data_IF_097271356312
#
_entry.id   IF_097271356312
#
_cell.length_a   1.000
_cell.length_b   1.000
_cell.length_c   1.000
_cell.angle_alpha   90.00
_cell.angle_beta   90.00
_cell.angle_gamma   90.00
#
_symmetry.space_group_name_H-M   'P 1'
#
loop_
_entity.id
_entity.type
_entity.pdbx_description
1 polymer ?
#
# COMPACT_ATOMS: atom_id res chain seq x y z
N UNK A 1 -3.46 47.92 -12.01
CA UNK A 1 -2.95 47.87 -10.97
C UNK A 1 -4.02 47.89 -10.18
N UNK A 2 -5.15 47.06 -10.15
CA UNK A 2 -4.79 45.72 -10.08
C UNK A 2 -4.57 45.61 -8.40
N UNK A 3 -5.36 44.74 -7.75
CA UNK A 3 -5.80 43.90 -6.77
C UNK A 3 -7.07 43.55 -5.97
N UNK A 4 -8.14 42.77 -6.61
CA UNK A 4 -9.19 42.78 -5.58
C UNK A 4 -8.60 41.38 -4.72
N UNK A 5 -8.67 40.95 -3.93
CA UNK A 5 -8.46 39.93 -2.90
C UNK A 5 -9.94 39.05 -3.00
N UNK A 6 -9.97 38.09 -3.48
CA UNK A 6 -10.70 36.82 -3.42
C UNK A 6 -10.26 36.41 -2.31
N UNK A 7 -10.84 35.98 -1.35
CA UNK A 7 -11.64 35.61 0.15
C UNK A 7 -11.64 34.27 -0.81
N UNK A 8 -10.16 33.20 -0.36
CA UNK A 8 -10.86 31.71 -0.27
C UNK A 8 -11.56 31.31 0.53
N UNK A 9 -12.53 30.59 0.36
CA UNK A 9 -13.38 30.05 0.82
C UNK A 9 -13.09 28.96 1.04
N UNK A 10 -12.75 28.44 2.54
CA UNK A 10 -12.22 26.91 3.14
C UNK A 10 -13.68 26.40 3.13
N UNK A 11 -13.84 25.11 2.19
CA UNK A 11 -14.86 24.56 2.51
C UNK A 11 -14.70 24.00 3.94
N UNK A 12 -15.08 23.85 5.26
CA UNK A 12 -14.85 22.56 6.20
C UNK A 12 -16.02 21.76 6.04
N UNK A 13 -15.59 20.54 6.06
CA UNK A 13 -16.49 19.17 5.86
C UNK A 13 -17.72 19.21 6.96
N UNK A 14 -18.85 18.37 6.34
CA UNK A 14 -20.29 18.80 6.83
C UNK A 14 -19.93 17.67 8.29
N UNK A 15 -20.04 18.09 9.18
CA UNK A 15 -20.23 17.46 10.65
C UNK A 15 -22.06 17.04 10.22
N UNK A 16 -22.08 16.17 10.58
CA UNK A 16 -23.25 15.25 11.06
C UNK A 16 -24.30 15.00 9.93
N UNK A 17 -24.50 14.91 8.81
CA UNK A 17 -25.70 14.43 7.96
C UNK A 17 -24.73 12.54 7.32
N UNK A 18 -26.32 11.98 7.75
CA UNK A 18 -25.96 10.91 7.54
C UNK A 18 -25.88 10.64 5.43
N UNK A 19 -24.63 9.63 5.20
CA UNK A 19 -24.56 9.79 4.20
C UNK A 19 -25.60 9.47 3.10
N UNK A 20 -26.56 8.68 3.61
CA UNK A 20 -27.59 8.14 3.14
C UNK A 20 -28.95 8.61 3.09
N UNK A 21 -29.07 10.23 3.44
CA UNK A 21 -30.12 11.05 3.13
C UNK A 21 -29.60 12.44 2.03
N UNK A 22 -28.42 12.44 1.25
CA UNK A 22 -27.82 13.24 0.61
C UNK A 22 -28.73 13.27 -0.57
N UNK A 23 -29.91 13.97 -1.09
CA UNK A 23 -29.91 14.30 -2.46
C UNK A 23 -29.05 13.56 -3.58
N UNK A 24 -29.59 13.55 -4.81
CA UNK A 24 -28.55 13.06 -5.68
C UNK A 24 -27.65 14.37 -6.30
N UNK A 25 -28.42 15.96 -6.11
CA UNK A 25 -28.01 16.98 -6.39
C UNK A 25 -26.55 17.35 -5.77
N UNK A 26 -26.97 16.77 -4.11
CA UNK A 26 -25.62 17.21 -3.55
C UNK A 26 -25.03 16.07 -3.13
N UNK A 27 -25.07 14.91 -3.74
CA UNK A 27 -24.03 13.74 -3.91
C UNK A 27 -23.31 14.15 -5.31
N UNK A 28 -23.75 14.53 -6.06
CA UNK A 28 -22.93 15.21 -7.25
C UNK A 28 -22.39 15.96 -7.25
N UNK A 29 -22.95 16.93 -6.75
CA UNK A 29 -21.79 18.92 -6.22
C UNK A 29 -21.12 18.15 -5.40
N UNK A 30 -21.11 17.28 -4.50
CA UNK A 30 -20.02 17.50 -3.25
C UNK A 30 -19.34 16.22 -3.23
N UNK A 31 -19.74 15.10 -4.03
CA UNK A 31 -18.85 13.97 -3.81
C UNK A 31 -18.28 13.49 -5.47
N UNK A 32 -19.03 13.57 -6.28
CA UNK A 32 -18.72 13.78 -8.10
C UNK A 32 -17.16 14.35 -8.53
N UNK A 33 -16.58 15.41 -7.73
CA UNK A 33 -15.12 16.25 -7.97
C UNK A 33 -14.72 15.12 -7.21
N UNK A 34 -14.56 14.53 -6.04
CA UNK A 34 -13.43 13.56 -5.46
C UNK A 34 -13.12 12.52 -6.05
N UNK A 35 -14.27 11.75 -6.83
CA UNK A 35 -13.92 10.71 -8.31
C UNK A 35 -13.19 11.39 -9.17
N UNK A 36 -14.04 12.29 -9.57
CA UNK A 36 -13.47 13.02 -10.94
C UNK A 36 -12.32 13.59 -11.27
N UNK A 37 -11.55 14.08 -9.54
CA UNK A 37 -11.20 14.92 -9.45
C UNK A 37 -9.11 14.52 -9.43
N UNK A 38 -8.34 15.37 -9.59
CA UNK A 38 -6.97 14.88 -10.57
C UNK A 38 -6.52 13.62 -9.56
N UNK A 39 -6.94 13.37 -8.52
CA UNK A 39 -6.62 12.19 -7.27
C UNK A 39 -6.79 10.82 -8.20
N UNK A 40 -7.73 10.65 -8.88
CA UNK A 40 -8.52 9.53 -9.50
C UNK A 40 -8.58 9.57 -10.73
N UNK A 41 -7.56 9.22 -11.73
CA UNK A 41 -7.93 9.48 -13.06
C UNK A 41 -8.50 8.48 -13.81
N UNK A 42 -8.47 7.50 -13.21
CA UNK A 42 -9.20 6.45 -13.74
C UNK A 42 -10.68 6.41 -13.84
N UNK A 43 -11.46 6.53 -12.39
CA UNK A 43 -13.00 6.95 -12.36
C UNK A 43 -13.14 8.95 -13.24
N UNK A 44 -12.48 9.29 -13.29
CA UNK A 44 -12.52 10.69 -14.07
C UNK A 44 -12.91 10.41 -15.51
N UNK A 45 -11.71 10.05 -16.16
CA UNK A 45 -11.58 9.00 -17.63
C UNK A 45 -12.68 8.16 -17.72
N UNK A 46 -13.74 7.29 -16.94
CA UNK A 46 -14.48 6.28 -17.18
C UNK A 46 -15.81 7.22 -16.85
N UNK A 47 -16.22 8.11 -16.25
CA UNK A 47 -17.25 8.87 -15.91
C UNK A 47 -17.51 10.30 -16.93
N UNK A 48 -16.65 10.70 -17.46
CA UNK A 48 -16.09 11.57 -17.85
C UNK A 48 -15.83 11.81 -19.23
N UNK A 49 -15.43 10.36 -19.94
CA UNK A 49 -15.29 10.13 -21.31
C UNK A 49 -16.63 9.77 -21.90
N UNK A 50 -16.34 9.89 -22.90
CA UNK A 50 -17.33 8.97 -23.82
C UNK A 50 -17.78 7.67 -23.93
N UNK A 51 -18.01 7.07 -22.78
CA UNK A 51 -18.43 5.76 -22.18
C UNK A 51 -19.73 5.71 -21.93
N UNK A 52 -20.12 4.05 -21.95
CA UNK A 52 -21.37 4.03 -21.41
C UNK A 52 -21.74 4.43 -19.98
N UNK A 53 -20.74 4.14 -19.12
CA UNK A 53 -20.71 4.20 -17.76
C UNK A 53 -20.87 5.89 -17.49
N UNK A 54 -20.54 6.80 -18.43
CA UNK A 54 -20.82 8.29 -17.72
C UNK A 54 -21.88 8.76 -18.40
N UNK A 55 -22.77 7.73 -19.49
CA UNK A 55 -23.89 8.25 -19.83
C UNK A 55 -24.96 7.59 -19.08
N UNK A 56 -25.01 6.51 -18.54
CA UNK A 56 -26.11 5.72 -17.23
C UNK A 56 -25.62 6.20 -15.92
N UNK A 57 -24.45 6.46 -15.67
CA UNK A 57 -23.49 7.00 -14.04
C UNK A 57 -23.54 5.71 -12.98
N UNK A 58 -23.53 4.75 -13.74
CA UNK A 58 -22.88 3.43 -13.68
C UNK A 58 -21.91 2.75 -14.06
N UNK A 59 -21.15 2.20 -13.07
CA UNK A 59 -19.85 1.45 -13.42
C UNK A 59 -20.06 0.09 -12.81
N UNK A 60 -19.73 -0.85 -13.42
CA UNK A 60 -19.53 -2.32 -13.09
C UNK A 60 -17.93 -2.86 -12.79
N UNK A 61 -17.46 -2.64 -11.87
CA UNK A 61 -15.92 -3.26 -11.48
C UNK A 61 -16.05 -4.81 -11.09
N UNK A 62 -15.38 -5.59 -12.14
CA UNK A 62 -16.03 -7.22 -11.93
C UNK A 62 -14.52 -7.51 -10.66
N UNK A 63 -14.80 -8.29 -9.95
CA UNK A 63 -13.63 -8.75 -8.87
C UNK A 63 -12.46 -9.02 -9.56
N UNK A 64 -11.52 -8.76 -9.27
CA UNK A 64 -10.24 -9.24 -9.55
C UNK A 64 -8.77 -9.84 -8.28
N UNK A 65 -8.88 -11.06 -7.89
CA UNK A 65 -8.03 -11.24 -6.84
C UNK A 65 -6.32 -10.87 -7.24
N UNK A 66 -6.64 -10.06 -5.74
CA UNK A 66 -5.37 -9.00 -5.09
C UNK A 66 -5.54 -7.79 -5.47
N UNK A 67 -6.38 -7.17 -6.39
CA UNK A 67 -6.72 -6.37 -6.65
C UNK A 67 -7.83 -5.89 -6.39
N UNK A 68 -9.23 -6.22 -7.23
CA UNK A 68 -10.20 -5.65 -7.30
C UNK A 68 -11.32 -6.31 -6.05
N UNK A 69 -11.63 -6.03 -4.90
CA UNK A 69 -12.56 -6.53 -3.79
C UNK A 69 -13.41 -5.58 -3.30
N UNK A 70 -14.33 -5.85 -2.85
CA UNK A 70 -14.93 -5.35 -1.77
C UNK A 70 -14.10 -4.63 -0.94
N UNK A 71 -13.23 -5.27 -0.01
CA UNK A 71 -12.38 -4.52 0.78
C UNK A 71 -11.72 -3.55 0.73
N UNK A 72 -10.78 -4.18 -0.97
CA UNK A 72 -9.97 -2.78 -1.16
C UNK A 72 -10.54 -1.75 -2.00
N UNK A 73 -11.98 -1.80 -2.11
CA UNK A 73 -12.65 -0.58 -2.65
C UNK A 73 -13.07 0.62 -1.66
N UNK A 74 -13.81 -0.37 -0.69
CA UNK A 74 -13.94 0.69 0.49
C UNK A 74 -12.68 1.52 0.92
N UNK A 75 -11.83 0.53 0.64
CA UNK A 75 -10.34 1.19 1.54
C UNK A 75 -9.88 2.55 0.89
N UNK A 76 -10.43 2.49 -0.40
CA UNK A 76 -10.07 3.54 -2.12
C UNK A 76 -11.37 4.72 -1.42
N UNK A 77 -12.54 4.30 -1.21
CA UNK A 77 -13.61 5.17 -0.74
C UNK A 77 -12.98 6.10 0.08
N UNK A 78 -12.59 5.39 1.60
CA UNK A 78 -12.16 5.91 2.56
C UNK A 78 -10.84 6.68 2.54
N UNK A 79 -10.16 6.36 1.48
CA UNK A 79 -8.84 7.68 1.24
C UNK A 79 -9.84 8.60 0.26
N UNK A 80 -10.24 8.34 -0.80
CA UNK A 80 -10.61 9.43 -1.29
C UNK A 80 -11.11 10.93 -0.31
N UNK A 81 -12.70 10.09 0.49
CA UNK A 81 -12.95 10.88 1.33
C UNK A 81 -12.40 11.58 3.00
N UNK A 82 -11.43 10.73 3.23
CA UNK A 82 -11.17 11.08 4.45
C UNK A 82 -9.62 11.29 4.41
N UNK A 83 -9.28 11.18 3.50
CA UNK A 83 -7.25 10.90 3.58
C UNK A 83 -6.22 10.22 4.29
N UNK A 84 -7.29 8.52 4.61
CA UNK A 84 -6.89 8.08 5.53
C UNK A 84 -7.13 6.45 5.18
N UNK A 85 -6.46 5.66 5.48
CA UNK A 85 -6.92 4.62 5.42
C UNK A 85 -6.55 3.89 6.46
N UNK A 86 -8.00 3.19 7.04
CA UNK A 86 -8.05 2.25 8.21
C UNK A 86 -8.41 0.63 8.12
N UNK A 87 -7.25 0.09 8.14
CA UNK A 87 -7.93 -1.26 8.67
C UNK A 87 -8.60 -1.96 9.53
N UNK A 88 -9.56 -2.59 9.06
CA UNK A 88 -10.06 -3.14 10.57
C UNK A 88 -8.69 -4.30 10.98
N UNK A 89 -9.54 -4.41 12.50
CA UNK A 89 -8.76 -5.23 13.62
C UNK A 89 -8.82 -6.84 12.80
N UNK A 90 -7.60 -6.61 12.59
CA UNK A 90 -7.37 -8.35 11.87
C UNK A 90 -5.82 -8.42 12.47
N UNK A 91 -5.41 -9.87 11.86
CA UNK A 91 -4.33 -10.47 12.27
C UNK A 91 -3.27 -9.25 11.70
N UNK A 92 -1.98 -8.99 12.26
CA UNK A 92 -1.18 -8.23 11.40
C UNK A 92 -0.89 -9.09 9.94
N UNK A 93 -0.78 -10.48 9.90
CA UNK A 93 -0.63 -11.06 8.03
C UNK A 93 -1.70 -10.48 7.43
N UNK A 94 -3.25 -10.55 7.94
CA UNK A 94 -4.65 -9.78 7.12
C UNK A 94 -4.10 -8.51 6.97
N UNK A 95 -3.59 -7.92 7.81
CA UNK A 95 -3.61 -6.40 7.79
C UNK A 95 -2.79 -5.72 6.38
N UNK A 96 -1.43 -7.19 6.86
CA UNK A 96 -0.12 -7.00 5.31
C UNK A 96 -1.29 -7.10 4.01
N UNK A 97 -1.67 -7.93 4.02
CA UNK A 97 -2.55 -8.79 2.96
C UNK A 97 -3.23 -7.18 2.29
N UNK A 98 -4.20 -6.51 3.32
CA UNK A 98 -5.12 -5.55 2.86
C UNK A 98 -4.51 -4.45 2.11
N UNK A 99 -3.07 -4.08 2.87
CA UNK A 99 -2.73 -2.92 2.38
C UNK A 99 -2.03 -3.44 1.20
N UNK A 100 -1.52 -4.39 1.04
CA UNK A 100 -1.17 -4.55 -1.00
C UNK A 100 -2.31 -4.56 -1.49
N UNK A 101 -3.26 -5.62 -1.30
CA UNK A 101 -4.37 -5.54 -1.87
C UNK A 101 -4.81 -3.80 -2.40
N UNK A 102 -4.90 -3.04 -1.16
CA UNK A 102 -5.20 -1.78 -1.86
C UNK A 102 -3.95 -1.11 -2.49
N UNK A 103 -3.26 -1.40 -1.92
CA UNK A 103 -2.29 -0.68 -2.88
C UNK A 103 -2.25 -0.93 -4.73
N UNK A 104 -2.51 -2.33 -4.61
CA UNK A 104 -2.49 -2.85 -6.12
C UNK A 104 -3.67 -2.23 -6.70
N UNK A 105 -5.35 -2.17 -5.98
CA UNK A 105 -6.20 -1.24 -6.59
C UNK A 105 -5.59 -0.09 -6.87
N UNK A 106 -4.69 0.96 -5.89
CA UNK A 106 -4.39 2.23 -6.14
C UNK A 106 -3.85 2.50 -6.91
N UNK A 107 -2.73 1.63 -7.42
CA UNK A 107 -1.96 1.60 -9.05
C UNK A 107 -3.04 1.24 -10.05
N UNK A 108 -3.38 0.35 -10.13
CA UNK A 108 -4.70 0.06 -11.11
C UNK A 108 -5.30 1.16 -11.57
N UNK A 109 -6.13 1.94 -10.03
CA UNK A 109 -7.18 3.49 -10.72
C UNK A 109 -5.75 4.50 -10.72
N UNK A 110 -4.42 4.52 -10.38
CA UNK A 110 -3.71 5.62 -10.88
C UNK A 110 -3.77 6.15 -9.45
N UNK A 111 -4.32 5.72 -8.74
CA UNK A 111 -4.09 6.86 -7.30
C UNK A 111 -3.03 7.16 -6.40
N UNK A 112 -2.58 8.62 -7.05
CA UNK A 112 -1.27 9.29 -6.18
C UNK A 112 -1.14 9.22 -4.78
N UNK A 113 0.21 9.39 -4.63
CA UNK A 113 0.47 9.66 -2.77
C UNK A 113 -0.13 8.72 -1.60
N UNK A 114 -0.72 7.96 -2.10
CA UNK A 114 -0.70 6.16 -1.33
C UNK A 114 0.31 5.61 -0.68
N UNK A 115 1.54 5.53 -1.77
CA UNK A 115 2.20 4.19 -1.65
C UNK A 115 3.33 4.29 -0.41
N UNK A 116 3.47 5.66 -0.29
CA UNK A 116 4.52 5.80 0.99
C UNK A 116 4.05 5.42 1.98
N UNK A 117 2.84 6.14 1.96
CA UNK A 117 1.86 5.99 3.68
C UNK A 117 1.54 4.63 3.82
N UNK A 118 1.16 3.80 3.13
CA UNK A 118 0.83 2.47 2.97
C UNK A 118 2.48 1.38 3.45
N UNK A 119 3.60 2.22 2.39
CA UNK A 119 5.09 1.18 3.26
C UNK A 119 5.13 1.39 4.41
N UNK A 120 4.74 2.88 4.71
CA UNK A 120 5.54 2.89 6.40
C UNK A 120 4.21 2.38 7.22
N UNK A 121 3.05 2.39 6.80
CA UNK A 121 2.04 1.24 7.55
C UNK A 121 2.21 -0.09 7.69
N UNK A 122 2.59 -0.72 6.64
CA UNK A 122 3.03 -2.21 6.91
C UNK A 122 4.37 -2.28 7.13
N UNK A 123 5.44 -1.23 7.04
CA UNK A 123 6.53 -1.15 8.51
C UNK A 123 6.00 -1.08 9.73
N UNK A 124 5.21 -0.38 10.24
CA UNK A 124 4.94 -0.21 11.46
C UNK A 124 4.25 -1.54 12.07
N UNK A 125 3.04 -2.36 11.32
CA UNK A 125 2.74 -3.58 11.51
C UNK A 125 3.66 -4.37 11.78
N UNK A 126 4.75 -4.61 10.72
CA UNK A 126 5.89 -5.73 11.23
C UNK A 126 6.72 -5.45 12.18
N UNK A 127 7.25 -4.27 12.45
CA UNK A 127 7.84 -3.78 13.46
C UNK A 127 7.09 -4.00 15.22
N UNK A 128 5.61 -3.67 14.80
CA UNK A 128 5.19 -3.99 15.57
C UNK A 128 4.53 -5.58 16.37
N UNK A 129 4.92 -6.48 15.45
CA UNK A 129 4.65 -7.71 15.42
C UNK A 129 5.69 -8.75 14.98
N UNK A 130 7.01 -8.47 15.96
CA UNK A 130 8.18 -9.34 15.66
C UNK A 130 7.94 -10.63 15.25
N UNK A 131 8.56 -11.67 14.97
CA UNK A 131 8.79 -12.95 14.86
C UNK A 131 8.78 -13.56 16.70
N UNK A 132 7.67 -14.82 16.72
CA UNK A 132 8.29 -15.21 18.58
C UNK A 132 9.62 -15.60 18.86
N UNK A 133 10.72 -15.64 19.61
CA UNK A 133 11.25 -16.08 19.93
C UNK A 133 11.27 -17.91 20.02
N UNK A 134 12.27 -18.18 19.21
CA UNK A 134 12.46 -19.78 19.53
C UNK A 134 13.69 -20.25 20.05
N UNK A 135 13.75 -21.51 20.42
CA UNK A 135 14.92 -22.18 21.51
C UNK A 135 16.43 -21.35 21.15
N UNK A 136 16.32 -21.08 19.32
CA UNK A 136 17.66 -21.15 18.91
C UNK A 136 17.65 -19.58 19.19
N UNK A 137 17.33 -19.01 19.20
CA UNK A 137 17.18 -17.44 19.58
C UNK A 137 17.43 -17.44 20.86
N UNK A 138 16.78 -17.82 21.84
CA UNK A 138 17.45 -17.94 23.50
C UNK A 138 18.26 -18.21 23.72
N UNK A 139 18.83 -19.38 22.74
CA UNK A 139 20.41 -19.99 23.24
C UNK A 139 21.53 -18.80 22.48
N UNK A 140 21.11 -18.80 21.15
CA UNK A 140 22.17 -17.58 20.75
C UNK A 140 21.82 -16.26 21.20
N UNK A 141 21.11 -15.31 22.07
CA UNK A 141 20.46 -14.09 22.77
C UNK A 141 20.69 -13.33 21.34
N UNK A 142 19.92 -13.98 20.60
CA UNK A 142 20.00 -13.04 18.88
C UNK A 142 18.32 -13.10 18.76
N UNK A 143 17.99 -11.80 17.62
CA UNK A 143 16.59 -11.81 17.14
C UNK A 143 16.11 -13.51 16.64
N UNK A 144 14.95 -13.85 15.82
CA UNK A 144 14.97 -15.19 14.66
C UNK A 144 15.56 -14.23 13.80
N UNK A 145 16.05 -14.94 12.41
CA UNK A 145 16.17 -14.30 11.21
C UNK A 145 14.81 -13.99 10.64
N UNK A 146 13.84 -14.41 10.68
CA UNK A 146 12.34 -14.52 10.24
C UNK A 146 11.67 -12.98 10.94
N UNK A 147 12.49 -12.30 11.61
CA UNK A 147 11.63 -11.35 12.81
C UNK A 147 10.77 -10.27 11.51
N UNK A 148 11.71 -9.68 10.61
CA UNK A 148 10.73 -8.85 10.02
C UNK A 148 9.69 -9.64 9.14
N UNK A 149 9.81 -10.68 8.59
CA UNK A 149 8.95 -11.16 7.67
C UNK A 149 7.88 -12.49 8.08
N UNK A 150 7.52 -12.20 9.93
CA UNK A 150 6.56 -13.14 10.33
C UNK A 150 5.15 -12.79 9.33
N UNK A 151 5.20 -11.24 9.56
CA UNK A 151 3.84 -10.94 9.28
C UNK A 151 3.69 -10.67 7.76
N UNK A 152 4.44 -11.26 7.33
CA UNK A 152 4.29 -11.15 5.62
C UNK A 152 3.99 -12.37 4.95
N UNK A 153 2.98 -12.63 4.11
CA UNK A 153 2.59 -13.99 3.78
C UNK A 153 3.00 -14.45 1.77
N UNK A 154 3.41 -15.38 1.80
CA UNK A 154 3.43 -15.67 0.17
C UNK A 154 2.49 -14.95 -0.57
N UNK A 155 0.97 -14.52 -0.37
CA UNK A 155 0.38 -14.24 -1.08
C UNK A 155 0.21 -12.36 -1.33
N UNK A 156 0.68 -11.79 -0.06
CA UNK A 156 1.24 -10.59 0.22
C UNK A 156 2.53 -10.28 -1.04
N UNK A 157 3.17 -11.18 -0.98
CA UNK A 157 4.96 -11.31 -2.00
C UNK A 157 3.91 -11.56 -3.40
N UNK A 158 2.92 -12.11 -3.22
CA UNK A 158 2.59 -12.52 -5.32
C UNK A 158 2.40 -10.90 -5.31
N UNK A 159 1.06 -10.91 -4.76
CA UNK A 159 0.07 -9.17 -4.86
C UNK A 159 1.09 -8.09 -4.82
N UNK A 160 2.38 -8.13 -3.81
CA UNK A 160 3.07 -6.92 -4.68
C UNK A 160 4.00 -7.27 -5.94
N UNK A 161 4.19 -8.13 -6.36
CA UNK A 161 5.34 -8.50 -7.69
C UNK A 161 4.72 -7.78 -8.35
N UNK A 162 3.09 -7.45 -8.65
CA UNK A 162 2.46 -7.29 -9.50
C UNK A 162 2.47 -5.15 -9.54
N UNK A 163 2.90 -5.17 -8.74
CA UNK A 163 3.26 -3.53 -8.42
C UNK A 163 4.37 -3.00 -9.58
N UNK A 164 4.60 -2.22 -9.84
CA UNK A 164 5.53 -1.55 -10.74
C UNK A 164 7.05 -1.62 -9.79
N UNK A 165 8.18 -1.56 -10.34
CA UNK A 165 9.33 -1.82 -9.84
C UNK A 165 9.89 -0.34 -9.60
N UNK A 166 10.16 -0.58 -7.96
CA UNK A 166 10.47 0.82 -7.55
C UNK A 166 9.30 1.17 -6.67
N UNK A 167 8.09 0.55 -6.79
CA UNK A 167 6.53 0.88 -5.75
C UNK A 167 7.28 0.88 -4.56
N UNK A 168 7.01 1.81 -3.61
CA UNK A 168 7.48 2.14 -2.47
C UNK A 168 6.70 0.63 -1.56
N UNK A 169 5.29 -0.07 -1.30
CA UNK A 169 5.14 -0.92 -0.79
C UNK A 169 6.10 -2.41 -1.12
N UNK A 170 6.00 -2.64 -2.64
CA UNK A 170 7.11 -3.65 -2.84
C UNK A 170 8.54 -3.41 -2.44
N UNK A 171 8.87 -2.31 -2.67
CA UNK A 171 10.22 -2.07 -2.14
C UNK A 171 10.51 -2.23 -0.40
N UNK A 172 9.45 -1.97 0.34
CA UNK A 172 9.07 -2.25 1.61
C UNK A 172 9.11 -3.72 2.24
N UNK A 173 8.60 -4.50 1.47
CA UNK A 173 8.58 -6.08 1.65
C UNK A 173 10.01 -6.47 0.92
N UNK A 174 10.09 -6.23 0.21
CA UNK A 174 11.63 -6.71 -0.30
C UNK A 174 12.32 -6.89 0.85
N UNK A 175 12.70 -5.29 0.90
CA UNK A 175 13.53 -4.59 2.31
C UNK A 175 13.52 -5.56 3.58
N UNK A 176 12.38 -5.87 3.81
CA UNK A 176 12.21 -6.32 5.27
C UNK A 176 12.34 -8.18 4.96
N UNK A 177 12.45 -8.67 3.99
CA UNK A 177 13.34 -9.50 3.60
C UNK A 177 14.74 -9.70 3.59
N UNK A 178 15.71 -8.87 3.31
CA UNK A 178 16.34 -8.82 3.13
C UNK A 178 17.26 -8.88 4.34
N UNK A 179 16.92 -8.84 5.72
CA UNK A 179 17.88 -9.78 6.59
C UNK A 179 17.63 -11.34 6.72
N UNK A 180 16.13 -11.73 6.50
CA UNK A 180 16.40 -13.49 6.69
C UNK A 180 17.30 -13.78 5.61
N UNK A 181 17.12 -13.48 4.32
CA UNK A 181 17.94 -13.88 3.13
C UNK A 181 19.52 -13.64 3.63
N UNK A 182 20.04 -12.59 4.27
CA UNK A 182 21.61 -12.92 4.11
C UNK A 182 21.94 -13.71 5.50
N UNK A 183 21.03 -14.02 6.24
CA UNK A 183 20.76 -14.84 7.74
C UNK A 183 20.52 -16.11 7.25
N UNK A 184 19.79 -16.43 6.20
CA UNK A 184 19.13 -17.92 5.67
C UNK A 184 20.39 -18.91 4.87
N UNK A 185 21.58 -18.70 4.82
CA UNK A 185 22.47 -19.20 4.58
C UNK A 185 22.68 -20.83 4.57
N UNK A 186 21.86 -21.33 5.60
CA UNK A 186 21.86 -22.34 6.57
C UNK A 186 20.47 -23.18 6.13
N UNK A 187 19.30 -22.52 6.28
CA UNK A 187 18.31 -22.33 5.59
C UNK A 187 17.52 -21.95 4.99
N UNK A 188 17.34 -21.88 3.34
CA UNK A 188 16.29 -21.31 2.72
C UNK A 188 15.53 -20.37 3.65
N UNK A 189 15.59 -19.07 3.01
CA UNK A 189 14.74 -17.91 3.05
C UNK A 189 13.40 -18.25 3.29
N UNK A 190 12.55 -18.23 4.10
CA UNK A 190 10.89 -18.63 4.02
C UNK A 190 10.03 -18.35 2.43
N UNK A 191 10.85 -17.54 1.83
CA UNK A 191 10.37 -16.81 0.39
C UNK A 191 11.65 -16.88 -0.60
N UNK A 192 12.16 -18.07 -0.02
CA UNK A 192 13.08 -18.69 -1.44
C UNK A 192 12.50 -19.27 -2.56
N UNK A 193 11.56 -20.17 -2.60
CA UNK A 193 10.83 -20.28 -3.80
C UNK A 193 9.96 -19.17 -4.61
N UNK A 194 9.29 -18.22 -3.98
CA UNK A 194 8.42 -16.80 -4.46
C UNK A 194 9.80 -15.99 -4.69
N UNK A 195 11.18 -15.69 -4.59
CA UNK A 195 12.13 -15.36 -5.49
C UNK A 195 12.67 -15.77 -6.58
N UNK A 196 12.55 -17.39 -6.25
CA UNK A 196 12.80 -17.72 -7.30
C UNK A 196 12.07 -17.83 -8.63
N UNK A 197 10.39 -18.00 -8.46
CA UNK A 197 9.46 -18.38 -9.44
C UNK A 197 8.59 -17.18 -10.13
N UNK A 198 8.94 -15.97 -9.11
CA UNK A 198 8.27 -14.46 -9.58
C UNK A 198 9.12 -13.66 -10.04
N UNK A 199 8.59 -13.43 -11.18
CA UNK A 199 10.06 -12.20 -12.28
C UNK A 199 10.04 -11.08 -11.63
N UNK A 200 10.76 -10.51 -11.79
CA UNK A 200 11.83 -9.73 -11.19
C UNK A 200 11.92 -9.57 -9.54
N UNK A 201 11.42 -10.40 -8.87
CA UNK A 201 11.92 -10.63 -7.03
C UNK A 201 12.95 -10.95 -7.02
N UNK A 202 14.01 -11.80 -7.48
CA UNK A 202 15.51 -11.85 -7.70
C UNK A 202 16.39 -10.55 -7.24
N UNK A 203 15.66 -9.50 -8.81
CA UNK A 203 16.17 -8.38 -8.80
C UNK A 203 15.96 -7.50 -7.84
N UNK A 204 14.88 -7.55 -7.19
CA UNK A 204 14.43 -6.33 -6.34
C UNK A 204 15.12 -7.17 -5.08
N UNK A 205 15.57 -8.17 -4.38
CA UNK A 205 16.30 -9.23 -3.84
C UNK A 205 17.50 -8.36 -3.41
N UNK A 206 18.56 -8.67 -4.58
CA UNK A 206 19.59 -7.70 -5.11
C UNK A 206 19.74 -6.17 -5.09
N UNK A 207 18.84 -5.89 -5.33
CA UNK A 207 18.76 -4.56 -5.96
C UNK A 207 19.04 -3.36 -3.90
N UNK A 208 17.77 -4.11 -3.44
CA UNK A 208 17.33 -4.24 -1.86
C UNK A 208 18.60 -4.36 -0.73
N UNK A 209 19.56 -6.05 -0.69
CA UNK A 209 20.79 -6.10 -0.34
C UNK A 209 21.81 -4.60 -0.51
N UNK A 210 22.07 -4.52 -1.83
CA UNK A 210 22.77 -3.59 -2.75
C UNK A 210 22.45 -1.94 -1.84
N UNK A 211 21.45 -1.50 -1.48
CA UNK A 211 20.89 -0.57 -0.86
C UNK A 211 21.52 -0.77 0.51
N UNK A 212 21.36 -1.67 1.37
CA UNK A 212 21.20 -1.75 2.60
C UNK A 212 22.84 -2.24 2.94
N UNK A 213 24.10 -2.38 2.04
CA UNK A 213 25.38 -2.64 1.72
C UNK A 213 25.57 -1.28 1.71
N UNK A 214 24.94 -0.43 0.89
CA UNK A 214 25.68 1.12 0.63
C UNK A 214 25.38 2.02 2.04
N UNK A 215 24.50 1.84 2.63
CA UNK A 215 23.27 2.27 3.65
C UNK A 215 24.73 2.08 5.01
N UNK A 216 25.22 0.88 4.97
CA UNK A 216 26.07 0.39 5.97
C UNK A 216 27.77 1.18 5.73
N UNK A 217 28.26 1.24 4.69
CA UNK A 217 29.43 1.86 4.65
C UNK A 217 29.25 3.50 4.89
N UNK A 218 28.18 4.20 4.64
CA UNK A 218 28.08 5.41 4.59
C UNK A 218 27.12 5.52 6.42
N UNK A 219 27.23 4.81 7.19
CA UNK A 219 27.45 4.97 8.61
C UNK A 219 28.50 5.05 9.17
N UNK A 220 29.28 4.01 9.01
CA UNK A 220 30.71 4.02 9.28
C UNK A 220 31.95 4.97 8.65
N UNK A 221 31.39 6.14 7.78
CA UNK A 221 32.56 7.18 7.17
C UNK A 221 31.82 8.27 8.02
N UNK A 222 30.01 8.11 8.76
CA UNK A 222 30.41 8.95 10.01
C UNK A 222 30.83 8.97 11.20
N UNK A 223 31.38 8.44 11.76
CA UNK A 223 31.89 7.97 12.79
C UNK A 223 33.18 8.43 12.94
N UNK A 224 33.84 8.78 12.40
CA UNK A 224 35.47 9.69 12.85
C UNK A 224 35.25 11.06 12.85
#
# INVERSE_FOLDING_TARGET
MDVMAKKKEVMEPPKDKKITEASYGDFVKTYLPLYSGPQVKYFATMFNGDFREGQENTARLDLFEGVVSIRSFELLIQWMYVGQVIVAKVTPSEQVETLVEFARLADFCQVQGVEELLAERIKAVILAHPAPKNRWSEIANCRPPYTNTYSITSRAVLWASGLAQGHAVRKMLVTAAVEGFLRGIEHKHRFFKEIQEIPGSGTDVLNAVESCLKMLRVSDTRTI
#
